data_IF_763220534642
#
_entry.id   IF_763220534642
#
_cell.length_a   1.000
_cell.length_b   1.000
_cell.length_c   1.000
_cell.angle_alpha   90.00
_cell.angle_beta   90.00
_cell.angle_gamma   90.00
#
_symmetry.space_group_name_H-M   'P 1'
#
loop_
_entity.id
_entity.type
_entity.pdbx_description
1 polymer ?
#
# COMPACT_ATOMS: atom_id res chain seq x y z
N UNK A 1 -8.21 -5.98 1.81
CA UNK A 1 -8.32 -5.57 0.97
C UNK A 1 -7.18 -4.71 0.55
N UNK A 2 -7.42 -3.74 1.24
CA UNK A 2 -6.88 -2.18 1.03
C UNK A 2 -5.27 -2.12 1.28
N UNK A 3 -4.34 -2.54 2.24
CA UNK A 3 -3.26 -2.81 2.47
C UNK A 3 -2.71 -3.15 1.14
N UNK A 4 -3.45 -4.61 0.73
CA UNK A 4 -3.07 -5.05 -0.87
C UNK A 4 -2.58 -4.00 -2.15
N UNK A 5 -3.88 -3.15 -2.09
CA UNK A 5 -4.19 -2.31 -3.09
C UNK A 5 -3.09 -1.51 -3.15
N UNK A 6 -2.86 -0.64 -1.76
CA UNK A 6 -1.73 0.04 -1.40
C UNK A 6 -0.37 -0.47 -1.77
N UNK A 7 0.27 -1.67 -1.25
CA UNK A 7 1.30 -2.32 -1.41
C UNK A 7 1.44 -2.79 -3.08
N UNK A 8 0.83 -2.82 -3.95
CA UNK A 8 0.91 -3.39 -5.62
C UNK A 8 0.98 -1.77 -6.36
N UNK A 9 -0.10 -0.53 -5.22
CA UNK A 9 0.36 0.40 -6.38
C UNK A 9 1.52 1.32 -5.59
N UNK A 10 2.22 1.08 -4.27
CA UNK A 10 3.46 0.97 -4.23
C UNK A 10 4.62 1.26 -5.07
N UNK A 11 5.42 1.80 -4.54
CA UNK A 11 6.93 1.90 -5.10
C UNK A 11 8.21 1.18 -4.23
N UNK A 12 8.78 0.84 -4.96
CA UNK A 12 10.01 0.02 -4.55
C UNK A 12 11.30 1.29 -4.24
N UNK A 13 11.32 1.40 -2.82
CA UNK A 13 12.70 2.19 -2.88
C UNK A 13 13.81 2.35 -1.34
N UNK A 14 14.57 2.48 -1.59
CA UNK A 14 15.92 2.60 -0.69
C UNK A 14 15.44 2.71 0.81
N UNK A 15 15.55 2.13 1.41
CA UNK A 15 16.05 2.17 3.25
C UNK A 15 15.89 4.27 4.15
N UNK A 16 16.60 4.64 3.16
CA UNK A 16 16.75 6.06 3.39
C UNK A 16 15.59 6.56 2.88
N UNK A 17 15.16 6.32 1.72
CA UNK A 17 13.82 7.12 1.14
C UNK A 17 12.40 6.67 2.00
N UNK A 18 12.60 5.64 2.62
CA UNK A 18 11.36 5.15 3.44
C UNK A 18 11.34 5.92 4.65
N UNK A 19 12.66 6.51 5.42
CA UNK A 19 12.67 7.42 5.89
C UNK A 19 12.08 9.01 6.05
N UNK A 20 12.50 9.07 4.94
CA UNK A 20 12.13 10.93 4.29
C UNK A 20 10.40 10.63 4.35
N UNK A 21 9.89 9.33 3.43
CA UNK A 21 7.96 9.58 3.12
C UNK A 21 7.48 9.23 4.59
N UNK A 22 7.85 8.33 5.89
CA UNK A 22 7.39 7.93 6.41
C UNK A 22 7.00 9.43 7.28
N UNK A 23 8.05 10.33 7.35
CA UNK A 23 7.97 11.61 8.47
C UNK A 23 6.09 12.58 7.76
N UNK A 24 6.13 12.32 6.67
CA UNK A 24 4.77 12.38 6.01
C UNK A 24 3.63 12.18 6.64
N UNK A 25 4.15 10.69 7.18
CA UNK A 25 2.19 9.77 7.75
C UNK A 25 2.07 10.42 8.94
N UNK A 26 1.00 10.69 9.00
CA UNK A 26 0.46 10.99 10.31
C UNK A 26 0.10 9.58 11.21
N UNK A 27 0.91 9.12 12.25
CA UNK A 27 0.32 8.32 12.52
C UNK A 27 0.16 8.24 14.15
N UNK A 28 -0.02 7.86 15.13
CA UNK A 28 -0.12 7.21 16.45
C UNK A 28 0.93 7.14 17.24
N UNK A 29 1.98 6.66 16.25
CA UNK A 29 3.30 6.16 17.33
C UNK A 29 4.78 6.70 16.18
N UNK A 30 5.56 6.86 16.53
CA UNK A 30 7.09 6.90 15.65
C UNK A 30 7.15 5.74 15.13
N UNK A 31 6.66 6.04 13.86
CA UNK A 31 7.38 5.05 12.86
C UNK A 31 8.54 5.01 12.25
N UNK A 32 9.15 6.18 12.49
CA UNK A 32 10.45 6.62 12.12
C UNK A 32 11.49 5.99 13.00
N UNK A 33 11.64 6.24 14.41
CA UNK A 33 11.87 5.18 15.37
C UNK A 33 11.44 3.46 15.49
N UNK A 34 10.37 3.13 15.30
CA UNK A 34 10.11 1.80 14.68
C UNK A 34 10.69 1.30 13.86
N UNK A 35 10.81 1.72 12.50
CA UNK A 35 11.20 1.25 11.62
C UNK A 35 12.96 1.48 11.53
N UNK A 36 13.71 2.55 12.22
CA UNK A 36 15.11 2.60 12.28
C UNK A 36 15.73 0.92 13.41
N UNK A 37 14.75 0.88 14.62
CA UNK A 37 14.61 -0.27 15.75
C UNK A 37 14.69 -1.70 14.47
N UNK A 38 13.93 -1.55 13.39
CA UNK A 38 13.82 -2.86 12.89
C UNK A 38 14.96 -2.80 11.73
N UNK A 39 15.22 -2.16 11.38
CA UNK A 39 16.32 -2.17 10.28
C UNK A 39 17.84 -2.62 11.15
N UNK A 40 18.07 -2.33 11.97
CA UNK A 40 19.01 -2.53 13.19
C UNK A 40 18.99 -3.57 13.56
N UNK A 41 18.04 -4.29 13.77
CA UNK A 41 17.54 -5.50 14.04
C UNK A 41 18.10 -6.32 12.73
N UNK A 42 17.21 -6.32 11.93
CA UNK A 42 17.65 -6.78 10.49
C UNK A 42 19.26 -7.07 9.98
N UNK A 43 20.15 -5.61 10.49
CA UNK A 43 21.52 -5.64 9.89
C UNK A 43 21.97 -6.15 11.19
N UNK A 44 21.01 -6.97 12.14
CA UNK A 44 22.39 -7.71 13.12
C UNK A 44 22.17 -9.40 12.47
N UNK A 45 21.16 -9.77 11.86
CA UNK A 45 20.98 -10.82 11.17
C UNK A 45 21.50 -10.84 10.05
N UNK A 46 22.26 -9.74 9.22
CA UNK A 46 22.88 -9.89 8.03
C UNK A 46 21.92 -9.99 6.76
N UNK A 47 20.63 -9.15 6.74
CA UNK A 47 20.19 -8.80 5.98
C UNK A 47 20.67 -8.12 4.73
N UNK A 48 20.75 -8.45 3.52
CA UNK A 48 21.40 -7.41 2.36
C UNK A 48 19.84 -6.83 1.69
N UNK A 49 19.94 -5.57 2.24
CA UNK A 49 18.50 -4.66 1.60
C UNK A 49 18.85 -4.00 0.38
N UNK A 50 20.24 -4.25 -0.72
CA UNK A 50 19.88 -4.07 -1.86
C UNK A 50 19.42 -5.51 -2.60
N UNK A 51 19.58 -6.69 -1.89
CA UNK A 51 19.31 -7.73 -2.54
C UNK A 51 17.25 -8.17 -2.12
N UNK A 52 17.19 -7.12 -0.81
CA UNK A 52 15.59 -7.45 -0.51
C UNK A 52 15.38 -5.73 -0.39
N UNK A 53 14.64 -5.07 -1.55
CA UNK A 53 14.31 -3.71 -1.47
C UNK A 53 12.72 -3.43 -0.62
N UNK A 54 13.14 -2.86 -0.48
CA UNK A 54 11.65 -2.29 0.43
C UNK A 54 10.75 -1.49 -0.73
N UNK A 55 9.30 -1.73 -0.31
CA UNK A 55 8.48 -1.26 -1.17
C UNK A 55 7.52 -0.63 0.01
N UNK A 56 6.99 0.67 -0.60
CA UNK A 56 6.27 1.58 0.26
C UNK A 56 4.96 1.99 -0.47
N UNK A 57 3.67 1.46 0.49
CA UNK A 57 2.40 1.84 -0.22
C UNK A 57 2.03 2.79 -0.45
N UNK A 58 0.94 3.17 -1.41
CA UNK A 58 0.27 4.34 -1.49
C UNK A 58 -0.38 4.79 -0.05
N UNK A 59 -0.69 6.02 0.08
CA UNK A 59 -2.23 6.25 0.83
C UNK A 59 -3.16 5.91 0.14
N UNK A 60 -4.09 5.24 0.84
CA UNK A 60 -5.52 4.82 0.70
C UNK A 60 -6.71 5.84 1.28
N UNK A 61 -7.40 6.68 0.61
CA UNK A 61 -8.70 7.30 1.41
C UNK A 61 -9.70 6.95 0.67
N UNK A 62 -10.57 6.55 1.62
CA UNK A 62 -11.85 5.82 1.03
C UNK A 62 -13.11 6.81 1.45
N UNK A 63 -14.11 7.23 0.67
CA UNK A 63 -15.11 7.66 0.12
C UNK A 63 -16.42 6.30 1.03
N UNK A 64 -16.83 6.53 1.98
CA UNK A 64 -17.35 5.89 2.62
C UNK A 64 -18.60 5.19 2.15
N UNK A 65 -19.35 6.94 1.72
CA UNK A 65 -20.83 6.80 0.42
C UNK A 65 -21.04 5.80 -0.48
N UNK A 66 -20.03 6.10 -1.15
CA UNK A 66 -20.20 5.41 -2.75
C UNK A 66 -18.81 3.95 -2.61
N UNK A 67 -17.99 3.81 -1.41
CA UNK A 67 -17.25 2.63 -1.38
C UNK A 67 -16.11 3.08 -2.26
N UNK A 68 -15.52 4.37 -2.90
CA UNK A 68 -14.60 4.49 -3.69
C UNK A 68 -13.36 4.79 -3.28
N UNK A 69 -12.17 4.81 -3.72
CA UNK A 69 -10.79 5.33 -3.56
C UNK A 69 -10.73 6.85 -4.05
N UNK A 70 -10.30 7.78 -2.83
CA UNK A 70 -10.64 8.73 -3.28
C UNK A 70 -9.59 9.45 -4.33
N UNK A 71 -9.52 10.22 -5.79
CA UNK A 71 -8.09 10.49 -6.11
C UNK A 71 -7.37 9.39 -7.17
N UNK A 72 -7.51 7.81 -6.93
CA UNK A 72 -6.94 6.71 -7.37
C UNK A 72 -7.63 6.21 -8.35
N UNK A 73 -7.72 6.23 -9.51
CA UNK A 73 -8.68 5.18 -10.32
C UNK A 73 -8.49 3.90 -10.69
N UNK A 74 -6.94 3.56 -10.37
CA UNK A 74 -6.24 2.44 -10.52
C UNK A 74 -6.51 1.43 -9.07
N UNK A 75 -6.79 2.10 -8.36
CA UNK A 75 -7.07 1.74 -6.69
C UNK A 75 -8.31 1.10 -7.04
N UNK A 76 -9.61 1.86 -7.68
CA UNK A 76 -10.75 1.78 -7.52
C UNK A 76 -10.80 0.32 -8.67
N UNK A 77 -10.12 0.32 -9.71
CA UNK A 77 -10.43 -0.99 -10.80
C UNK A 77 -9.92 -1.66 -9.83
N UNK A 78 -9.06 -1.76 -8.79
CA UNK A 78 -8.61 -2.93 -7.72
C UNK A 78 -9.73 -3.46 -7.05
N UNK A 79 -10.73 -2.61 -6.73
CA UNK A 79 -11.46 -2.66 -5.58
C UNK A 79 -12.61 -4.32 -6.13
N UNK A 80 -12.68 -4.71 -7.29
CA UNK A 80 -13.37 -5.36 -8.11
C UNK A 80 -12.71 -6.32 -8.65
N UNK A 81 -12.98 -7.49 -9.53
CA UNK A 81 -12.19 -7.95 -10.39
C UNK A 81 -12.50 -8.67 -11.82
N UNK A 82 -11.99 -8.50 -12.49
CA UNK A 82 -12.24 -8.73 -13.73
C UNK A 82 -12.96 -10.36 -14.07
N UNK A 83 -14.14 -10.21 -14.27
CA UNK A 83 -15.07 -10.94 -14.16
C UNK A 83 -15.07 -12.00 -15.49
N UNK A 84 -14.44 -13.26 -15.16
CA UNK A 84 -14.57 -14.25 -16.62
C UNK A 84 -16.09 -14.54 -17.27
N UNK A 85 -16.19 -14.39 -18.64
CA UNK A 85 -16.98 -14.77 -19.16
C UNK A 85 -17.78 -16.06 -19.05
N UNK A 86 -18.74 -16.32 -19.36
CA UNK A 86 -20.11 -15.63 -18.58
C UNK A 86 -20.49 -15.39 -17.49
N UNK A 87 -19.88 -15.45 -16.42
CA UNK A 87 -20.11 -15.76 -14.99
C UNK A 87 -19.65 -14.25 -14.70
N UNK A 88 -20.30 -13.24 -14.90
CA UNK A 88 -20.22 -11.58 -14.95
C UNK A 88 -21.27 -11.18 -13.79
N UNK A 89 -20.75 -10.54 -12.68
CA UNK A 89 -21.84 -9.95 -11.71
C UNK A 89 -22.39 -8.62 -12.71
N UNK A 90 -23.62 -8.59 -12.87
CA UNK A 90 -24.15 -6.70 -13.10
C UNK A 90 -23.64 -5.68 -12.39
N UNK A 91 -23.40 -4.47 -13.30
CA UNK A 91 -23.35 -3.33 -12.27
C UNK A 91 -24.56 -2.87 -11.33
N UNK A 92 -23.82 -1.97 -10.30
CA UNK A 92 -25.18 -1.40 -8.99
C UNK A 92 -25.97 -0.83 -9.83
N UNK A 93 -27.36 -0.88 -9.86
CA UNK A 93 -28.42 -1.13 -10.49
C UNK A 93 -28.91 -1.30 -12.08
N UNK A 94 -28.37 -2.67 -12.08
CA UNK A 94 -29.11 -3.45 -13.22
C UNK A 94 -29.66 -4.91 -12.65
N UNK A 95 -29.92 -4.84 -11.79
CA UNK A 95 -30.64 -6.56 -11.05
C UNK A 95 -32.15 -5.92 -11.01
#
# INVERSE_FOLDING_TARGET
HLGNISYRLGQVVAPNEVLEIMKDFDSADDMVDTFQRTMNHAKGQKVNFEETPFTIGVPIEINTADETIVGNAKANEMLTREYRKPFVVPAAGQV
#
